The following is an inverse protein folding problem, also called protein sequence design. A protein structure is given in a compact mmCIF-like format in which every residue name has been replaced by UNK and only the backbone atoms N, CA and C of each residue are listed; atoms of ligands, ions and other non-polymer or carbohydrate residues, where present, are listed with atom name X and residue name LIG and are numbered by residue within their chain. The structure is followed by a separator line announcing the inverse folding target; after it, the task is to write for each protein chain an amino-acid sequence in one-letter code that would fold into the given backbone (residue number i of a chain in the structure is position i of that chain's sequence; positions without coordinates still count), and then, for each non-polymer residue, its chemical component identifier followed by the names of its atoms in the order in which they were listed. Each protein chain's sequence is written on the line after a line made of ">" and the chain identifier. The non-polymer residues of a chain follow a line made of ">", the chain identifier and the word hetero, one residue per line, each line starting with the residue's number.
data_IF_279758197699
#
_entry.id   IF_279758197699
#
_cell.length_a   1.000
_cell.length_b   1.000
_cell.length_c   1.000
_cell.angle_alpha   90.00
_cell.angle_beta   90.00
_cell.angle_gamma   90.00
#
_symmetry.space_group_name_H-M   'P 1'
#
loop_
_entity.id
_entity.type
_entity.pdbx_description
1 polymer ?
#
# COMPACT_ATOMS: atom_id res chain seq x y z
N UNK A 1 -32.35 -45.12 -5.34
CA UNK A 1 -31.66 -44.26 -5.41
C UNK A 1 -30.15 -44.06 -6.15
N UNK A 2 -30.26 -43.88 -7.81
CA UNK A 2 -29.93 -43.53 -8.96
C UNK A 2 -28.60 -42.48 -8.57
N UNK A 3 -27.68 -42.99 -8.62
CA UNK A 3 -26.11 -42.03 -8.86
C UNK A 3 -26.52 -40.66 -9.52
N UNK A 4 -26.93 -39.53 -9.24
CA UNK A 4 -27.10 -37.79 -10.26
C UNK A 4 -25.84 -37.94 -10.89
N UNK A 5 -24.56 -38.63 -10.45
CA UNK A 5 -23.46 -38.65 -11.26
C UNK A 5 -22.85 -39.39 -12.49
N UNK A 6 -23.18 -38.74 -13.47
CA UNK A 6 -22.65 -39.99 -15.04
C UNK A 6 -21.95 -40.62 -14.60
N UNK A 7 -21.78 -42.45 -14.85
CA UNK A 7 -20.41 -43.06 -15.45
C UNK A 7 -19.46 -42.78 -15.88
N UNK A 8 -18.61 -42.42 -14.84
CA UNK A 8 -17.09 -41.65 -14.73
C UNK A 8 -16.30 -42.32 -16.40
N UNK A 9 -16.15 -41.37 -17.05
CA UNK A 9 -15.63 -41.80 -18.35
C UNK A 9 -14.13 -41.00 -17.84
N UNK A 10 -13.36 -42.24 -19.13
CA UNK A 10 -11.80 -41.40 -18.72
C UNK A 10 -11.82 -39.85 -19.30
N UNK A 11 -12.64 -39.13 -20.01
CA UNK A 11 -13.08 -37.79 -20.50
C UNK A 11 -13.09 -36.95 -19.61
N UNK A 12 -14.02 -37.37 -18.62
CA UNK A 12 -14.60 -36.54 -17.87
C UNK A 12 -13.63 -36.31 -16.53
N UNK A 13 -12.88 -37.71 -16.33
CA UNK A 13 -11.73 -37.26 -15.38
C UNK A 13 -10.82 -36.63 -15.72
N UNK A 14 -10.62 -36.49 -17.21
CA UNK A 14 -9.14 -35.76 -17.59
C UNK A 14 -10.05 -34.53 -17.65
N UNK A 15 -11.03 -33.88 -17.70
CA UNK A 15 -12.09 -32.67 -17.86
C UNK A 15 -11.91 -32.31 -16.18
N UNK A 16 -12.07 -33.12 -15.34
CA UNK A 16 -12.02 -32.56 -14.31
C UNK A 16 -11.07 -32.19 -13.55
N UNK A 17 -9.88 -33.67 -13.48
CA UNK A 17 -8.11 -33.11 -13.62
C UNK A 17 -7.88 -31.54 -14.14
N UNK A 18 -8.17 -31.54 -15.31
CA UNK A 18 -7.92 -30.15 -15.91
C UNK A 18 -8.62 -29.17 -15.22
N UNK A 19 -9.64 -29.01 -14.85
CA UNK A 19 -10.46 -27.69 -14.09
C UNK A 19 -9.64 -27.86 -12.81
N UNK A 20 -9.39 -29.17 -11.83
CA UNK A 20 -8.69 -28.74 -10.34
C UNK A 20 -7.20 -28.41 -10.45
N UNK A 21 -6.49 -28.81 -11.69
CA UNK A 21 -4.79 -28.81 -11.45
C UNK A 21 -4.82 -26.89 -11.84
N UNK A 22 -5.65 -26.66 -12.92
CA UNK A 22 -5.17 -25.52 -14.00
C UNK A 22 -5.97 -24.24 -13.34
N UNK A 23 -7.89 -24.59 -13.96
CA UNK A 23 -8.66 -23.58 -13.64
C UNK A 23 -8.34 -23.12 -12.07
N UNK A 24 -8.67 -24.00 -11.09
CA UNK A 24 -9.12 -23.40 -9.85
C UNK A 24 -7.93 -23.21 -9.32
N UNK A 25 -6.59 -23.49 -9.69
CA UNK A 25 -5.03 -23.40 -9.27
C UNK A 25 -4.86 -21.67 -9.58
N UNK A 26 -5.46 -20.88 -10.48
CA UNK A 26 -5.66 -19.56 -10.84
C UNK A 26 -6.58 -18.70 -10.02
N UNK A 27 -8.07 -19.21 -9.57
CA UNK A 27 -9.05 -18.33 -9.21
C UNK A 27 -8.55 -17.84 -8.23
N UNK A 28 -7.69 -18.23 -7.05
CA UNK A 28 -6.87 -17.11 -6.41
C UNK A 28 -6.03 -15.81 -6.45
N UNK A 29 -5.53 -15.82 -7.48
CA UNK A 29 -4.80 -14.58 -8.29
C UNK A 29 -6.22 -14.01 -9.22
N UNK A 30 -6.76 -14.55 -9.46
CA UNK A 30 -7.71 -13.85 -10.56
C UNK A 30 -8.70 -13.19 -9.62
N UNK A 31 -9.07 -14.00 -8.81
CA UNK A 31 -10.16 -13.16 -7.42
C UNK A 31 -9.30 -11.85 -7.07
N UNK A 32 -7.87 -11.90 -6.65
CA UNK A 32 -6.67 -10.69 -6.23
C UNK A 32 -6.99 -9.10 -7.32
N UNK A 33 -6.86 -9.75 -8.51
CA UNK A 33 -6.73 -8.82 -9.83
C UNK A 33 -8.37 -8.39 -9.74
N UNK A 34 -9.21 -8.94 -9.68
CA UNK A 34 -10.95 -8.62 -9.33
C UNK A 34 -10.81 -7.40 -8.23
N UNK A 35 -10.51 -8.14 -6.91
CA UNK A 35 -10.69 -6.73 -5.88
C UNK A 35 -9.73 -5.63 -5.98
N UNK A 36 -8.52 -5.71 -6.38
CA UNK A 36 -7.21 -4.75 -6.85
C UNK A 36 -8.19 -3.67 -7.84
N UNK A 37 -8.95 -3.95 -8.91
CA UNK A 37 -9.72 -3.17 -9.91
C UNK A 37 -10.85 -1.93 -9.18
N UNK A 38 -11.54 -2.44 -8.06
CA UNK A 38 -12.15 -2.31 -6.88
C UNK A 38 -11.47 -1.18 -6.39
N UNK A 39 -10.70 -1.76 -5.12
CA UNK A 39 -9.63 -1.38 -4.64
C UNK A 39 -8.73 -0.13 -4.70
N UNK A 40 -7.93 0.41 -6.05
CA UNK A 40 -7.38 1.19 -7.00
C UNK A 40 -8.46 2.23 -6.71
N UNK A 41 -9.57 2.07 -7.29
CA UNK A 41 -11.01 3.08 -7.56
C UNK A 41 -11.84 3.63 -5.71
N UNK A 42 -11.48 2.89 -4.61
CA UNK A 42 -12.56 2.87 -3.87
C UNK A 42 -11.98 4.33 -2.81
N UNK A 43 -10.51 4.75 -3.02
CA UNK A 43 -10.63 6.25 -2.66
C UNK A 43 -9.87 7.49 -3.99
N UNK A 44 -10.12 8.52 -3.29
CA UNK A 44 -9.37 9.14 -4.29
C UNK A 44 -8.19 9.59 -4.21
N UNK A 45 -7.32 8.52 -4.33
CA UNK A 45 -5.76 8.32 -4.27
C UNK A 45 -4.93 9.51 -5.22
N UNK A 46 -5.43 9.78 -6.43
CA UNK A 46 -5.20 11.20 -6.74
C UNK A 46 -5.07 12.35 -5.99
N UNK A 47 -5.71 12.63 -5.25
CA UNK A 47 -5.76 13.66 -4.73
C UNK A 47 -5.33 13.66 -3.70
N UNK A 48 -5.74 12.59 -2.40
CA UNK A 48 -4.15 12.03 -1.52
C UNK A 48 -2.96 12.48 -1.53
N UNK A 49 -2.33 11.79 -3.11
CA UNK A 49 -1.07 11.94 -3.58
C UNK A 49 -0.46 13.50 -3.40
N UNK A 50 -1.49 13.82 -4.64
CA UNK A 50 -1.06 15.58 -3.96
C UNK A 50 -1.15 16.31 -3.29
N UNK A 51 -2.20 16.05 -1.61
CA UNK A 51 -2.61 16.76 -0.25
C UNK A 51 -0.97 15.99 0.59
N UNK A 52 -0.94 15.13 -0.03
CA UNK A 52 0.85 14.89 0.36
C UNK A 52 2.21 15.24 -0.18
N UNK A 53 1.91 15.28 -1.47
CA UNK A 53 3.07 16.15 -2.15
C UNK A 53 3.28 17.66 -1.59
N UNK A 54 2.12 18.01 -1.75
CA UNK A 54 2.30 19.63 -1.09
C UNK A 54 2.24 19.90 0.36
N UNK A 55 2.06 19.06 0.95
CA UNK A 55 2.51 19.22 2.17
C UNK A 55 3.61 19.76 2.65
N UNK A 56 4.07 20.89 3.70
CA UNK A 56 5.19 21.31 3.87
C UNK A 56 5.64 20.28 4.32
N UNK A 57 7.26 19.51 3.77
CA UNK A 57 8.16 18.85 4.81
C UNK A 57 9.39 19.06 5.20
N UNK A 58 9.74 20.60 4.43
CA UNK A 58 10.55 21.04 5.41
C UNK A 58 10.47 22.02 6.33
N UNK A 59 10.55 21.68 7.50
CA UNK A 59 9.73 22.76 9.04
C UNK A 59 10.84 22.56 9.56
N UNK A 60 11.01 23.66 10.62
CA UNK A 60 12.18 23.87 11.42
C UNK A 60 11.59 23.49 12.94
N UNK A 61 10.61 23.16 13.16
CA UNK A 61 9.72 23.25 14.67
C UNK A 61 8.84 21.51 14.76
N UNK A 62 9.00 21.29 15.45
CA UNK A 62 8.47 19.66 15.39
C UNK A 62 7.03 19.90 15.32
N UNK A 63 6.53 19.65 14.84
CA UNK A 63 4.91 19.40 15.00
C UNK A 63 4.23 18.78 16.12
N UNK A 64 3.11 19.00 17.04
CA UNK A 64 2.08 18.13 17.68
C UNK A 64 0.64 17.84 17.32
N UNK A 65 0.74 18.17 15.76
CA UNK A 65 -0.57 17.75 15.21
C UNK A 65 -0.04 17.01 13.55
N UNK A 66 -1.00 16.44 13.93
CA UNK A 66 -0.91 15.59 12.15
C UNK A 66 -1.51 16.61 11.37
N UNK A 67 -0.73 16.52 10.16
CA UNK A 67 -1.10 17.18 8.44
C UNK A 67 -2.25 17.18 8.37
N UNK A 68 -3.27 17.69 7.71
CA UNK A 68 -4.68 17.94 7.46
C UNK A 68 -5.15 17.19 5.99
N UNK A 69 -3.95 16.46 5.77
CA UNK A 69 -4.59 15.01 4.47
C UNK A 69 -4.64 14.03 5.30
N UNK A 70 -4.39 13.73 6.42
CA UNK A 70 -4.48 13.03 7.42
C UNK A 70 -5.91 12.84 7.72
N UNK A 71 -6.59 13.95 7.99
CA UNK A 71 -8.25 14.23 8.50
C UNK A 71 -8.76 13.78 6.92
N UNK A 72 -8.72 14.24 5.74
CA UNK A 72 -9.07 13.99 4.30
C UNK A 72 -9.12 12.24 4.30
N UNK A 73 -8.00 11.73 4.47
CA UNK A 73 -7.85 10.12 4.27
C UNK A 73 -8.70 9.38 4.93
N UNK A 74 -9.12 9.60 5.91
CA UNK A 74 -9.65 9.16 7.51
C UNK A 74 -11.26 8.86 6.83
N UNK A 75 -11.47 10.32 6.64
CA UNK A 75 -12.92 10.60 5.66
C UNK A 75 -13.07 9.66 4.70
N UNK A 76 -12.07 9.77 3.80
CA UNK A 76 -12.64 9.08 2.30
C UNK A 76 -12.34 7.49 2.80
N UNK A 77 -11.86 7.18 3.51
CA UNK A 77 -11.99 5.52 4.30
C UNK A 77 -13.32 5.76 5.28
N UNK A 78 -13.58 6.57 5.73
CA UNK A 78 -15.19 6.01 6.46
C UNK A 78 -16.32 6.16 5.52
N UNK A 79 -15.81 7.04 4.42
CA UNK A 79 -16.67 7.12 3.22
C UNK A 79 -16.87 5.50 2.31
N UNK A 80 -15.27 5.25 2.56
CA UNK A 80 -15.73 3.69 1.76
C UNK A 80 -16.51 2.63 2.93
N UNK A 81 -16.29 3.10 3.98
CA UNK A 81 -16.97 1.81 5.12
C UNK A 81 -18.70 1.83 4.56
N UNK A 82 -19.01 3.08 4.71
CA UNK A 82 -20.40 3.39 4.60
C UNK A 82 -20.94 3.21 3.04
N UNK A 83 -19.65 3.14 1.71
CA UNK A 83 -20.52 2.06 0.59
C UNK A 83 -20.66 0.80 0.65
N UNK A 84 -19.11 0.00 1.40
CA UNK A 84 -19.27 -1.33 1.65
C UNK A 84 -20.40 -1.94 2.37
N UNK A 85 -21.09 -1.31 3.54
CA UNK A 85 -22.06 -1.23 4.29
C UNK A 85 -23.14 -1.44 3.72
N UNK A 86 -23.50 -0.88 2.92
CA UNK A 86 -24.74 -0.61 1.53
C UNK A 86 -24.62 -1.39 0.43
N UNK A 87 -23.50 -2.02 0.07
CA UNK A 87 -23.32 -2.87 -1.05
C UNK A 87 -23.92 -4.37 -0.30
N UNK A 88 -23.10 -4.35 1.10
CA UNK A 88 -23.46 -5.79 2.27
C UNK A 88 -25.12 -5.93 2.06
N UNK A 89 -25.96 -4.67 2.42
CA UNK A 89 -27.46 -4.99 1.97
C UNK A 89 -28.10 -5.81 0.60
N UNK A 90 -27.05 -5.16 -0.32
CA UNK A 90 -27.84 -6.17 -1.17
C UNK A 90 -27.06 -7.08 -1.83
N UNK A 91 -25.40 -7.62 -1.17
CA UNK A 91 -24.91 -8.66 -1.82
C UNK A 91 -24.56 -9.49 -0.65
N UNK A 92 -24.50 -10.38 -0.79
CA UNK A 92 -24.10 -11.37 0.58
C UNK A 92 -22.48 -11.69 0.24
N UNK A 93 -22.00 -10.18 1.20
CA UNK A 93 -20.43 -10.36 1.40
C UNK A 93 -19.97 -10.75 2.77
N UNK A 94 -19.27 -12.47 2.31
CA UNK A 94 -18.51 -12.95 3.32
C UNK A 94 -17.44 -11.60 4.23
N UNK A 95 -17.15 -12.24 5.38
CA UNK A 95 -15.76 -11.63 6.45
C UNK A 95 -14.56 -11.66 5.48
N UNK A 96 -14.46 -12.61 4.70
CA UNK A 96 -13.11 -12.93 3.79
C UNK A 96 -13.43 -12.31 2.89
N UNK A 97 -14.29 -11.98 2.18
CA UNK A 97 -14.49 -10.64 1.20
C UNK A 97 -13.76 -9.12 1.38
N UNK A 98 -14.92 -8.89 2.66
CA UNK A 98 -14.62 -7.83 3.60
C UNK A 98 -13.11 -7.30 3.92
N UNK A 99 -12.88 -8.70 4.16
CA UNK A 99 -10.98 -8.07 4.33
C UNK A 99 -10.42 -8.19 3.57
N UNK A 100 -10.32 -8.76 2.41
CA UNK A 100 -9.23 -8.88 0.72
C UNK A 100 -10.04 -7.14 0.58
N UNK A 101 -10.84 -6.64 0.42
CA UNK A 101 -11.17 -5.55 0.04
C UNK A 101 -10.53 -4.35 0.77
N UNK A 102 -10.63 -4.74 2.19
CA UNK A 102 -9.91 -3.86 3.09
C UNK A 102 -8.72 -3.76 3.01
N UNK A 103 -7.82 -4.95 2.81
CA UNK A 103 -6.57 -5.27 2.64
C UNK A 103 -5.98 -4.40 1.36
N UNK A 104 -6.80 -4.73 0.42
CA UNK A 104 -6.12 -4.19 -0.62
C UNK A 104 -6.21 -2.38 -1.03
N UNK A 105 -7.72 -1.72 -0.76
CA UNK A 105 -8.09 -0.84 -0.30
C UNK A 105 -6.58 0.21 0.40
N UNK A 106 -5.72 -0.42 1.87
CA UNK A 106 -5.27 0.04 2.63
C UNK A 106 -3.96 -0.53 1.77
N UNK A 107 -3.76 -1.29 1.00
CA UNK A 107 -2.57 -1.09 0.18
C UNK A 107 -2.45 -0.48 -0.91
N UNK A 108 -3.71 -0.31 -1.59
CA UNK A 108 -2.92 1.20 -2.74
C UNK A 108 -2.98 2.46 -1.99
N UNK A 109 -3.67 2.95 -0.95
CA UNK A 109 -3.47 4.09 0.01
C UNK A 109 -2.44 4.26 0.37
N UNK A 110 -1.62 3.20 0.79
CA UNK A 110 -0.68 3.29 1.40
C UNK A 110 1.07 3.56 0.38
N UNK A 111 0.47 2.93 -0.69
CA UNK A 111 1.18 3.14 -1.91
C UNK A 111 1.03 4.58 -2.44
N UNK A 112 -0.23 5.23 -2.41
CA UNK A 112 -0.46 6.74 -2.86
C UNK A 112 0.35 7.51 -1.47
N UNK A 113 0.32 7.21 -0.35
CA UNK A 113 0.96 7.87 0.64
C UNK A 113 2.57 8.21 0.47
N UNK A 114 3.14 6.82 0.10
CA UNK A 114 4.45 6.91 -0.20
C UNK A 114 4.78 8.01 -1.61
N UNK A 115 4.19 7.39 -2.63
CA UNK A 115 4.35 8.23 -4.07
C UNK A 115 3.95 9.81 -3.45
N UNK A 116 3.13 10.40 -2.60
CA UNK A 116 2.93 12.07 -2.16
C UNK A 116 4.53 12.37 -1.64
N UNK A 117 4.87 11.44 -0.91
CA UNK A 117 6.12 12.07 0.15
C UNK A 117 7.55 11.88 -0.97
N UNK A 118 7.51 10.94 -1.76
CA UNK A 118 8.56 10.69 -2.98
C UNK A 118 8.25 12.32 -3.65
N UNK A 119 6.91 12.92 -3.68
CA UNK A 119 6.70 14.34 -4.59
C UNK A 119 7.02 14.97 -3.77
N UNK A 120 7.15 15.23 -2.53
CA UNK A 120 6.82 16.34 -1.80
C UNK A 120 8.31 16.93 -1.48
N UNK A 121 9.26 16.36 -1.93
CA UNK A 121 10.65 17.03 -2.19
C UNK A 121 11.78 17.19 -1.15
N UNK A 122 12.25 17.80 -0.86
CA UNK A 122 12.82 18.14 0.29
C UNK A 122 12.11 18.10 1.86
N UNK A 123 12.20 17.52 2.48
CA UNK A 123 12.13 17.53 3.89
C UNK A 123 12.91 17.21 4.86
N UNK A 124 13.03 18.36 6.05
CA UNK A 124 13.96 18.38 7.18
C UNK A 124 13.88 16.95 8.19
N UNK A 125 14.30 17.13 9.18
CA UNK A 125 14.46 16.05 10.33
C UNK A 125 13.18 16.00 11.46
N UNK A 126 12.64 17.25 11.26
CA UNK A 126 11.28 18.03 11.99
C UNK A 126 10.23 17.48 11.04
N UNK A 127 10.36 17.58 9.42
CA UNK A 127 9.22 16.89 8.75
C UNK A 127 9.34 15.54 8.71
N UNK A 128 10.24 14.84 8.85
CA UNK A 128 10.21 13.08 8.91
C UNK A 128 9.95 13.12 9.81
N UNK A 129 9.64 13.70 11.21
CA UNK A 129 9.44 12.92 12.54
C UNK A 129 7.39 13.68 12.28
N UNK A 130 7.23 14.49 11.55
CA UNK A 130 6.03 15.06 11.33
C UNK A 130 5.42 14.12 10.47
N UNK A 131 5.59 13.42 9.30
CA UNK A 131 5.40 11.90 8.20
C UNK A 131 5.03 10.59 9.75
N UNK A 132 6.55 10.55 10.39
CA UNK A 132 5.98 9.73 11.37
C UNK A 132 4.51 10.06 12.45
N UNK A 133 4.43 10.89 12.76
CA UNK A 133 3.45 11.75 13.64
C UNK A 133 1.72 11.22 12.96
N UNK A 134 1.98 11.48 11.50
CA UNK A 134 0.72 11.63 10.71
C UNK A 134 0.39 10.46 10.68
N UNK A 135 1.20 9.60 10.18
CA UNK A 135 0.92 7.94 10.02
C UNK A 135 0.40 7.38 10.90
N UNK A 136 0.94 7.44 12.28
CA UNK A 136 0.57 6.93 13.48
C UNK A 136 -0.55 7.13 13.77
N UNK A 137 -0.93 8.24 13.86
CA UNK A 137 -2.39 9.15 13.62
C UNK A 137 -3.54 8.48 12.62
N UNK A 138 -3.08 8.33 11.57
CA UNK A 138 -3.74 7.61 10.68
C UNK A 138 -3.90 6.12 10.75
N UNK A 139 -3.15 4.95 11.25
CA UNK A 139 -3.04 3.60 11.63
C UNK A 139 -4.17 3.76 12.68
N UNK A 140 -4.09 4.52 13.75
CA UNK A 140 -5.12 4.35 15.07
C UNK A 140 -6.05 4.99 14.92
N UNK A 141 -6.41 5.43 14.12
CA UNK A 141 -7.93 5.92 12.81
C UNK A 141 -8.58 4.68 12.07
N UNK A 142 -7.35 4.28 11.24
CA UNK A 142 -7.91 2.83 10.72
C UNK A 142 -8.53 1.80 10.82
N UNK A 143 -7.68 1.53 12.54
CA UNK A 143 -7.91 0.66 13.06
C UNK A 143 -9.78 0.14 13.27
N UNK A 144 -9.95 1.45 13.68
CA UNK A 144 -11.33 1.65 14.19
C UNK A 144 -12.98 1.19 12.93
N UNK A 145 -12.07 1.77 11.90
CA UNK A 145 -12.97 2.46 10.65
C UNK A 145 -12.84 0.44 9.79
N UNK A 146 -11.58 -0.03 9.85
CA UNK A 146 -11.22 -1.16 9.04
C UNK A 146 -11.72 -2.81 9.93
N UNK A 147 -11.54 -2.63 11.48
CA UNK A 147 -11.96 -3.69 12.38
C UNK A 147 -10.56 -4.32 12.03
N UNK A 148 -9.73 -4.21 11.55
CA UNK A 148 -8.17 -5.47 11.06
C UNK A 148 -6.45 -4.79 11.92
N UNK A 149 -6.53 -5.72 12.53
CA UNK A 149 -5.22 -5.42 13.55
C UNK A 149 -4.42 -6.77 13.68
N UNK A 150 -3.16 -6.06 13.30
CA UNK A 150 -3.04 -5.03 12.94
C UNK A 150 -3.08 -4.48 11.31
N UNK A 151 -3.28 -2.89 11.25
CA UNK A 151 -3.72 -2.64 9.84
C UNK A 151 -2.44 -3.45 8.62
N UNK A 152 -2.97 -3.61 8.11
CA UNK A 152 -1.94 -4.84 7.09
C UNK A 152 -1.55 -3.51 6.13
N UNK A 153 -0.31 -3.47 5.36
CA UNK A 153 0.81 -3.00 4.73
C UNK A 153 1.29 -1.67 5.26
N UNK A 154 1.77 -1.74 6.91
CA UNK A 154 1.68 -0.67 7.34
C UNK A 154 3.37 -0.48 7.69
N UNK A 155 4.13 -1.37 7.73
CA UNK A 155 5.56 -1.72 7.19
C UNK A 155 5.97 -1.45 6.33
N UNK A 156 4.97 -1.09 5.01
CA UNK A 156 5.88 -0.45 3.61
C UNK A 156 5.99 1.26 3.65
N UNK A 157 5.25 2.02 4.79
CA UNK A 157 5.00 3.35 4.97
C UNK A 157 6.37 3.37 5.98
N UNK A 158 5.84 2.88 6.51
CA UNK A 158 7.17 2.59 8.17
C UNK A 158 8.66 2.92 7.49
N UNK A 159 9.05 1.18 6.62
CA UNK A 159 10.35 1.21 6.22
C UNK A 159 10.95 2.67 5.47
N UNK A 160 9.67 2.92 4.67
CA UNK A 160 10.27 3.95 3.97
C UNK A 160 10.84 5.23 4.34
N UNK A 161 10.22 5.54 5.41
CA UNK A 161 9.89 6.74 6.55
C UNK A 161 11.48 6.25 7.49
N UNK A 162 11.50 5.23 8.00
CA UNK A 162 12.88 5.09 8.80
C UNK A 162 14.01 5.15 7.26
N UNK A 163 13.85 4.78 6.38
CA UNK A 163 15.31 4.79 5.44
C UNK A 163 15.83 6.20 5.23
N UNK A 164 15.26 7.16 5.58
CA UNK A 164 15.86 8.72 5.95
C UNK A 164 17.08 8.52 6.95
N UNK A 165 16.96 7.93 7.99
CA UNK A 165 17.77 7.78 9.10
C UNK A 165 18.55 6.27 8.90
N UNK A 166 18.81 6.02 8.03
CA UNK A 166 19.72 5.15 7.24
C UNK A 166 21.13 5.53 7.49
N UNK A 167 22.17 5.46 8.16
CA UNK A 167 23.17 5.77 7.32
C UNK A 167 24.26 5.13 5.67
N UNK A 168 24.70 5.98 5.31
CA UNK A 168 25.10 5.34 3.64
C UNK A 168 25.26 3.96 3.53
N UNK A 169 25.72 3.35 4.60
CA UNK A 169 26.06 1.75 3.71
C UNK A 169 24.92 1.24 3.85
N UNK A 170 23.75 1.06 5.02
CA UNK A 170 22.54 1.01 5.34
C UNK A 170 21.45 1.33 4.06
N UNK A 171 21.84 2.47 3.71
CA UNK A 171 20.94 2.56 2.83
C UNK A 171 20.99 2.11 1.64
N UNK A 172 22.45 1.83 0.86
CA UNK A 172 22.62 1.29 -0.15
C UNK A 172 22.10 -0.15 -0.17
N UNK A 173 22.40 -0.87 1.23
CA UNK A 173 21.84 -2.26 1.49
C UNK A 173 20.44 -2.26 1.49
N UNK A 174 19.93 -1.49 1.85
CA UNK A 174 18.46 -0.98 2.50
C UNK A 174 18.02 -1.27 0.55
N UNK A 175 18.28 -0.25 -0.68
CA UNK A 175 17.91 -0.18 -1.58
C UNK A 175 17.92 -1.20 -2.63
N UNK A 176 19.05 -1.95 -2.12
CA UNK A 176 19.35 -3.68 -3.12
C UNK A 176 18.31 -4.28 -2.35
N UNK A 177 17.55 -4.71 -1.57
CA UNK A 177 16.53 -5.16 -0.69
C UNK A 177 15.66 -5.01 -0.90
N UNK A 178 14.91 -3.88 -1.19
CA UNK A 178 13.27 -3.47 -1.37
C UNK A 178 12.82 -3.17 -2.27
N UNK A 179 12.55 -4.11 -3.42
CA UNK A 179 12.06 -4.27 -4.85
C UNK A 179 10.46 -3.07 -4.62
N UNK A 180 9.58 -3.47 -3.10
CA UNK A 180 8.68 -2.53 -3.58
C UNK A 180 8.70 -1.66 -3.96
N UNK A 181 9.57 -0.70 -4.00
CA UNK A 181 9.71 0.87 -4.10
C UNK A 181 9.81 1.34 -5.54
N UNK A 182 9.31 2.05 -6.24
CA UNK A 182 10.00 2.37 -7.83
C UNK A 182 11.44 3.16 -7.46
N UNK A 183 11.65 3.14 -8.23
CA UNK A 183 13.27 3.75 -8.93
C UNK A 183 13.34 5.11 -7.93
N UNK A 184 11.59 5.98 -9.02
CA UNK A 184 11.77 7.13 -8.55
C UNK A 184 11.84 7.56 -7.13
N UNK A 185 10.89 6.34 -6.19
CA UNK A 185 11.01 6.61 -4.86
C UNK A 185 12.26 6.35 -3.86
N UNK A 186 13.26 5.64 -4.76
CA UNK A 186 14.65 5.25 -3.99
C UNK A 186 15.39 6.41 -3.84
N UNK A 187 14.99 7.17 -5.62
CA UNK A 187 15.72 8.30 -5.86
C UNK A 187 15.63 9.58 -4.94
N UNK A 188 14.31 9.65 -4.84
CA UNK A 188 13.89 10.76 -4.29
C UNK A 188 14.34 10.34 -2.55
N UNK A 189 14.44 9.65 -1.73
CA UNK A 189 15.11 9.28 -0.87
C UNK A 189 16.43 9.77 -0.76
N UNK A 190 17.54 9.31 -1.87
CA UNK A 190 18.83 9.82 -1.87
C UNK A 190 19.21 10.83 -2.59
N UNK A 191 17.75 11.72 -2.59
CA UNK A 191 18.43 12.74 -2.86
C UNK A 191 18.01 14.09 -1.65
N UNK A 192 17.60 13.30 -0.81
CA UNK A 192 17.56 14.51 0.64
C UNK A 192 18.50 13.92 1.70
N UNK A 193 18.87 12.63 1.54
CA UNK A 193 20.31 12.26 2.37
C UNK A 193 21.58 12.78 1.44
N UNK A 194 21.66 14.32 3.31
CA UNK A 194 22.63 14.70 3.02
C UNK A 194 24.14 14.30 3.38
N UNK A 195 24.07 12.99 4.18
CA UNK A 195 24.80 12.38 4.40
C UNK A 195 25.26 11.31 3.65
N UNK A 196 24.95 11.73 2.36
CA UNK A 196 25.27 10.31 1.44
C UNK A 196 25.64 10.99 0.36
N UNK A 197 27.41 10.45 -0.08
CA UNK A 197 28.27 11.14 -0.75
C UNK A 197 27.90 11.31 -2.08
N UNK A 198 28.00 12.52 -3.09
CA UNK A 198 27.65 13.04 -4.45
C UNK A 198 28.00 11.14 -5.41
N UNK A 199 29.46 10.75 -4.98
CA UNK A 199 29.63 9.19 -5.69
C UNK A 199 29.03 8.09 -5.13
N UNK A 200 28.90 7.44 -4.24
CA UNK A 200 27.47 6.58 -3.66
C UNK A 200 26.50 7.18 -4.29
N UNK A 201 25.79 8.01 -4.33
CA UNK A 201 24.55 8.28 -4.89
C UNK A 201 24.69 7.85 -6.51
N UNK A 202 25.40 8.83 -7.51
CA UNK A 202 25.58 8.35 -8.58
C UNK A 202 25.65 7.12 -8.72
N UNK A 203 26.48 5.81 -8.30
CA UNK A 203 26.40 4.59 -8.10
C UNK A 203 25.48 4.38 -8.16
N UNK A 204 24.70 4.08 -7.28
CA UNK A 204 23.42 3.97 -6.43
C UNK A 204 22.37 4.26 -7.74
N UNK A 205 21.96 5.25 -7.87
CA UNK A 205 21.10 5.79 -9.14
C UNK A 205 21.20 4.96 -10.36
N UNK A 206 22.84 4.72 -10.77
CA UNK A 206 22.75 3.89 -11.70
C UNK A 206 22.52 2.89 -12.33
N UNK A 207 22.62 2.23 -10.77
CA UNK A 207 22.08 0.79 -10.35
C UNK A 207 20.54 0.39 -10.58
N UNK A 208 19.79 1.30 -10.40
CA UNK A 208 18.54 1.44 -10.44
C UNK A 208 17.67 1.53 -11.66
N UNK A 209 18.84 2.38 -13.02
CA UNK A 209 18.08 2.15 -13.91
C UNK A 209 18.58 1.34 -15.00
N UNK A 210 19.75 0.35 -14.52
CA UNK A 210 19.53 -0.71 -15.26
C UNK A 210 18.49 -2.01 -15.05
#
# INVERSE_FOLDING_TARGET
>A
MESLLPSASADILDALDQFYSKILSVVPETRLLVFDCIASRALKLPVLITAVSNTKWDVNELQTQHSSYVDFLVKDFEAFALRLDHISECVNLSDSMRNLLWDRTIYYAFKGLVQGYCEGGKCSTEGRALMQLDFHHLLSKLEAVCNLHPVPHAAFVEDYIKAFYLPENGLEEWISKHSEYTAKQMISLLGVATHVSKKARTRIINALND
#
